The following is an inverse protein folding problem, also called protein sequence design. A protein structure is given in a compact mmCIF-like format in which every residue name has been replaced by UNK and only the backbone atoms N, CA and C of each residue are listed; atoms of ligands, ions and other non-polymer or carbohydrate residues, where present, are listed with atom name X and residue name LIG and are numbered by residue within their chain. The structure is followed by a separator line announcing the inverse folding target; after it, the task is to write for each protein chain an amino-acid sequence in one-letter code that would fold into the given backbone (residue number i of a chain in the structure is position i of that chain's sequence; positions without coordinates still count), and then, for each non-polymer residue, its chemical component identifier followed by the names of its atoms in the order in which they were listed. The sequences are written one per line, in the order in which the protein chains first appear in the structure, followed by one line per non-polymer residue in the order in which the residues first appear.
data_IF_726496862958
#
_entry.id   IF_726496862958
#
_cell.length_a   1.000
_cell.length_b   1.000
_cell.length_c   1.000
_cell.angle_alpha   90.00
_cell.angle_beta   90.00
_cell.angle_gamma   90.00
#
_symmetry.space_group_name_H-M   'P 1'
#
loop_
_entity.id
_entity.type
_entity.pdbx_description
1 polymer ?
#
# COMPACT_ATOMS: atom_id res chain seq x y z
N UNK A 1 -4.45 -9.00 27.37
CA UNK A 1 -4.56 -10.76 26.16
C UNK A 1 -2.98 -10.50 25.49
N UNK A 2 -2.53 -12.30 25.82
CA UNK A 2 -1.42 -12.50 25.55
C UNK A 2 -1.65 -12.91 24.05
N UNK A 3 -0.25 -12.42 22.94
CA UNK A 3 -0.01 -12.82 21.95
C UNK A 3 0.21 -14.08 21.77
N UNK A 4 -0.60 -14.79 21.02
CA UNK A 4 -0.59 -16.19 20.36
C UNK A 4 0.30 -16.53 19.14
N UNK A 5 -0.11 -15.05 18.34
CA UNK A 5 0.71 -15.66 17.34
C UNK A 5 1.92 -15.49 17.09
N UNK A 6 3.26 -16.35 15.83
CA UNK A 6 4.42 -16.07 15.38
C UNK A 6 4.72 -14.77 14.06
N UNK A 7 5.56 -14.76 13.95
CA UNK A 7 6.54 -14.18 12.54
C UNK A 7 6.95 -15.45 11.58
N UNK A 8 6.10 -16.08 10.83
CA UNK A 8 6.69 -16.72 9.62
C UNK A 8 7.01 -15.72 8.32
N UNK A 9 8.36 -16.43 8.21
CA UNK A 9 9.18 -15.57 7.20
C UNK A 9 9.67 -17.43 6.63
N UNK A 10 8.79 -17.06 5.01
CA UNK A 10 9.14 -18.29 4.20
C UNK A 10 10.21 -18.08 3.19
N UNK A 11 10.93 -19.07 2.31
CA UNK A 11 11.87 -19.13 1.48
C UNK A 11 12.02 -18.09 0.64
N UNK A 12 13.56 -17.68 0.69
CA UNK A 12 14.07 -16.45 -0.42
C UNK A 12 13.45 -15.25 -0.12
N UNK A 13 12.66 -14.73 1.45
CA UNK A 13 12.84 -13.68 1.67
C UNK A 13 13.75 -13.10 1.96
N UNK A 14 14.15 -11.83 1.29
CA UNK A 14 14.83 -10.49 1.73
C UNK A 14 14.37 -9.85 2.46
N UNK A 15 14.58 -9.27 3.38
CA UNK A 15 14.84 -8.44 4.15
C UNK A 15 15.79 -7.27 4.14
N UNK A 16 15.41 -5.44 4.49
CA UNK A 16 16.47 -4.85 4.31
C UNK A 16 16.15 -4.44 5.74
N UNK A 17 17.38 -3.15 6.38
CA UNK A 17 18.15 -2.60 7.52
C UNK A 17 16.63 -2.20 8.15
N UNK A 18 16.65 -2.26 9.65
CA UNK A 18 15.21 -1.84 10.29
C UNK A 18 14.28 -1.87 9.95
N UNK A 19 14.17 -2.95 9.39
CA UNK A 19 12.30 -3.54 9.29
C UNK A 19 12.34 -3.87 10.42
N UNK A 20 10.67 -3.84 10.42
CA UNK A 20 10.42 -4.17 11.57
C UNK A 20 8.84 -5.05 11.44
N UNK A 21 8.73 -6.42 12.13
CA UNK A 21 7.84 -7.15 11.64
C UNK A 21 7.24 -7.50 13.15
N UNK A 22 5.50 -7.06 13.34
CA UNK A 22 5.30 -7.61 14.50
C UNK A 22 4.56 -8.81 14.95
N UNK A 23 4.77 -9.75 15.60
CA UNK A 23 4.32 -10.89 15.94
C UNK A 23 2.55 -10.94 15.84
N UNK A 24 2.06 -11.80 15.23
CA UNK A 24 0.81 -12.10 15.40
C UNK A 24 0.01 -12.07 16.76
N UNK A 25 -1.33 -11.14 16.97
CA UNK A 25 -1.96 -11.05 18.08
C UNK A 25 -2.63 -12.45 18.62
N UNK A 26 -3.73 -12.78 16.84
CA UNK A 26 -4.40 -14.00 17.14
C UNK A 26 -4.08 -14.78 16.02
N UNK A 27 -3.32 -14.98 15.21
CA UNK A 27 -2.89 -15.44 13.81
C UNK A 27 -1.45 -15.26 13.62
N UNK A 28 -1.23 -16.29 12.41
CA UNK A 28 0.38 -15.94 12.59
C UNK A 28 0.75 -14.42 11.74
N UNK A 29 1.63 -13.53 11.26
CA UNK A 29 2.29 -12.52 10.66
C UNK A 29 3.33 -13.35 9.62
N UNK A 30 2.47 -13.26 8.57
CA UNK A 30 3.16 -14.23 7.18
C UNK A 30 4.08 -13.48 6.54
N UNK A 31 5.18 -13.59 5.85
CA UNK A 31 6.25 -13.14 5.23
C UNK A 31 6.10 -14.32 3.98
N UNK A 32 5.40 -14.25 2.70
CA UNK A 32 5.36 -15.45 1.85
C UNK A 32 6.64 -15.85 0.80
N UNK A 33 6.99 -16.42 0.46
CA UNK A 33 7.88 -16.87 -0.37
C UNK A 33 8.59 -15.70 -1.52
N UNK A 34 9.56 -15.69 -1.95
CA UNK A 34 10.54 -14.68 -2.93
C UNK A 34 9.68 -13.20 -2.42
N UNK A 35 9.44 -13.05 -1.22
CA UNK A 35 8.75 -11.31 -1.36
C UNK A 35 10.21 -10.31 -0.84
N UNK A 36 10.52 -9.66 -0.84
CA UNK A 36 11.43 -8.70 -1.01
C UNK A 36 10.99 -6.97 -0.46
N UNK A 37 11.74 -7.00 1.15
CA UNK A 37 11.12 -5.90 1.62
C UNK A 37 12.85 -4.86 2.15
N UNK A 38 12.69 -3.85 1.38
CA UNK A 38 13.14 -3.22 1.08
C UNK A 38 14.16 -2.28 2.99
N UNK A 39 15.02 -0.84 2.86
CA UNK A 39 14.83 -0.88 4.77
C UNK A 39 13.67 0.09 4.87
N UNK A 40 13.77 0.28 6.39
CA UNK A 40 12.75 0.14 7.32
C UNK A 40 11.26 0.15 6.91
N UNK A 41 11.06 -0.90 6.90
CA UNK A 41 9.94 -1.83 6.36
C UNK A 41 8.93 -1.63 7.30
N UNK A 42 8.17 -1.08 8.11
CA UNK A 42 6.73 -2.04 8.71
C UNK A 42 5.85 -2.77 8.74
N UNK A 43 5.65 -4.14 9.27
CA UNK A 43 4.88 -4.96 8.74
C UNK A 43 3.80 -5.29 10.44
N UNK A 44 2.59 -4.77 10.45
CA UNK A 44 2.07 -4.59 11.61
C UNK A 44 1.38 -6.48 12.02
N UNK A 45 1.18 -6.65 13.06
CA UNK A 45 0.72 -7.69 13.32
C UNK A 45 -0.91 -8.82 12.81
N UNK A 46 -0.83 -9.94 12.56
CA UNK A 46 -1.52 -10.68 12.13
C UNK A 46 -1.56 -10.23 10.40
N UNK A 47 -0.67 -9.85 9.95
CA UNK A 47 -0.47 -9.45 8.48
C UNK A 47 -0.11 -11.04 7.74
N UNK A 48 -0.74 -10.84 6.36
CA UNK A 48 -0.49 -11.70 5.61
C UNK A 48 -0.05 -11.38 4.11
N UNK A 49 1.26 -11.37 3.21
CA UNK A 49 1.97 -10.99 2.95
C UNK A 49 1.96 -11.63 1.62
N UNK A 50 1.38 -12.23 0.80
CA UNK A 50 1.63 -13.05 -0.26
C UNK A 50 3.04 -13.56 -0.93
N UNK A 51 3.18 -14.06 -1.80
CA UNK A 51 4.70 -14.45 -2.60
C UNK A 51 5.06 -13.34 -3.78
N UNK A 52 6.14 -13.41 -3.97
CA UNK A 52 6.89 -12.55 -4.69
C UNK A 52 6.07 -10.85 -4.87
N UNK A 53 5.55 -10.15 -3.69
CA UNK A 53 5.93 -9.12 -3.44
C UNK A 53 7.12 -8.21 -3.44
N UNK A 54 6.78 -6.32 -3.53
CA UNK A 54 7.75 -5.98 -3.55
C UNK A 54 7.24 -5.10 -2.50
N UNK A 55 7.91 -4.79 -1.24
CA UNK A 55 7.87 -3.81 -0.33
C UNK A 55 8.99 -2.55 -0.64
N UNK A 56 9.37 -1.56 -1.28
CA UNK A 56 10.26 -0.57 -1.25
C UNK A 56 10.32 0.19 0.29
N UNK A 57 11.32 1.13 0.17
CA UNK A 57 11.57 1.64 1.97
C UNK A 57 10.51 2.91 2.15
N UNK A 58 10.46 2.44 3.77
CA UNK A 58 9.32 3.12 4.83
C UNK A 58 8.18 2.71 4.28
N UNK A 59 8.02 1.83 3.76
CA UNK A 59 6.40 0.91 3.41
C UNK A 59 6.03 0.58 4.96
N UNK A 60 4.77 1.27 5.50
CA UNK A 60 3.97 0.95 6.61
C UNK A 60 2.91 -0.01 6.78
N UNK A 61 2.76 -0.92 7.03
CA UNK A 61 1.16 -1.64 6.54
C UNK A 61 0.79 -2.10 8.15
N UNK A 62 -0.50 -1.76 8.37
CA UNK A 62 -0.92 -2.08 10.03
C UNK A 62 -1.70 -2.91 10.45
N UNK A 63 -1.87 -3.63 11.22
CA UNK A 63 -2.30 -5.09 11.79
C UNK A 63 -3.43 -5.26 10.96
N UNK A 64 -3.56 -7.06 10.72
CA UNK A 64 -4.63 -7.41 10.31
C UNK A 64 -5.12 -7.24 8.52
N UNK A 65 -3.46 -6.78 7.28
CA UNK A 65 -3.88 -6.51 6.31
C UNK A 65 -3.50 -8.31 5.43
N UNK A 66 -4.61 -8.38 4.44
CA UNK A 66 -4.28 -9.47 3.56
C UNK A 66 -3.66 -9.03 1.89
N UNK A 67 -2.29 -9.29 1.88
CA UNK A 67 -1.94 -9.07 0.59
C UNK A 67 -1.34 -9.79 -0.54
N UNK A 68 -2.08 -10.04 -1.21
CA UNK A 68 -1.93 -11.19 -2.29
C UNK A 68 -0.86 -11.04 -2.91
N UNK A 69 -0.11 -11.81 -3.93
CA UNK A 69 1.11 -12.50 -4.82
C UNK A 69 1.54 -11.04 -5.69
N UNK A 70 2.65 -11.27 -5.73
CA UNK A 70 3.16 -10.37 -7.26
C UNK A 70 2.89 -8.37 -6.74
N UNK A 71 2.33 -8.17 -5.77
CA UNK A 71 1.82 -7.06 -5.31
C UNK A 71 3.37 -6.30 -4.93
N UNK A 72 3.25 -4.69 -5.48
CA UNK A 72 4.65 -3.68 -5.48
C UNK A 72 3.76 -2.68 -4.83
N UNK A 73 4.56 -2.22 -3.63
CA UNK A 73 4.12 -1.26 -2.71
C UNK A 73 5.21 -0.26 -2.73
N UNK A 74 5.18 0.88 -3.17
CA UNK A 74 6.45 1.58 -3.75
C UNK A 74 7.16 2.20 -2.56
N UNK A 75 7.68 3.69 -2.14
CA UNK A 75 8.34 4.08 -1.27
C UNK A 75 7.38 5.24 -0.53
N UNK A 76 7.08 4.54 0.71
CA UNK A 76 6.80 5.40 1.98
C UNK A 76 5.29 5.01 1.35
N UNK A 77 4.53 4.50 1.30
CA UNK A 77 2.75 3.95 1.02
C UNK A 77 2.67 3.33 2.54
N UNK A 78 1.84 4.11 2.35
CA UNK A 78 0.75 3.86 4.45
C UNK A 78 -0.07 2.70 4.02
N UNK A 79 -0.86 1.51 4.38
CA UNK A 79 -1.50 0.79 4.50
C UNK A 79 -2.29 0.62 5.75
N UNK A 80 -3.78 1.18 5.87
CA UNK A 80 -5.26 0.58 6.37
C UNK A 80 -5.18 -0.75 7.71
N UNK A 81 -5.44 -0.27 8.93
CA UNK A 81 -5.60 -1.75 9.25
C UNK A 81 -7.11 -2.37 8.22
N UNK A 82 -6.60 -3.94 8.56
CA UNK A 82 -7.91 -4.58 7.57
C UNK A 82 -8.41 -4.66 6.66
N UNK A 83 -7.15 -4.52 5.86
CA UNK A 83 -7.87 -4.54 4.23
C UNK A 83 -7.20 -5.35 3.69
N UNK A 84 -7.57 -5.90 2.60
CA UNK A 84 -7.00 -6.93 1.55
C UNK A 84 -6.68 -6.18 0.22
N UNK A 85 -5.56 -6.55 -0.43
CA UNK A 85 -4.83 -5.80 -1.35
C UNK A 85 -4.45 -7.03 -2.58
N UNK A 86 -5.76 -7.31 -3.65
CA UNK A 86 -5.68 -8.46 -4.65
C UNK A 86 -4.21 -8.85 -5.35
N UNK A 87 -3.96 -9.87 -5.93
CA UNK A 87 -2.68 -9.86 -6.65
C UNK A 87 -2.30 -8.86 -7.40
N UNK A 88 -0.88 -9.12 -8.20
CA UNK A 88 -0.49 -7.78 -9.35
C UNK A 88 -0.74 -6.29 -8.81
N UNK A 89 -1.17 -6.54 -7.61
CA UNK A 89 -1.79 -4.43 -7.56
C UNK A 89 -0.12 -3.94 -7.37
N UNK A 90 -0.23 -2.82 -8.38
CA UNK A 90 0.91 -1.66 -8.16
C UNK A 90 0.11 -0.33 -6.85
N UNK A 91 1.37 -0.02 -5.62
CA UNK A 91 0.71 1.22 -5.27
C UNK A 91 2.04 2.36 -5.50
N UNK A 92 1.39 3.35 -6.19
CA UNK A 92 2.52 4.27 -5.97
C UNK A 92 3.22 5.02 -4.65
N UNK A 93 4.34 5.46 -4.95
CA UNK A 93 4.83 5.91 -3.66
C UNK A 93 4.45 6.78 -3.02
N UNK A 94 4.05 7.08 -1.86
CA UNK A 94 3.41 7.99 -1.12
C UNK A 94 2.10 8.37 -0.96
N UNK A 95 1.49 7.14 -1.38
CA UNK A 95 0.47 6.66 -1.25
C UNK A 95 -0.46 6.33 0.15
N UNK A 96 -1.46 6.57 0.11
CA UNK A 96 -2.23 6.24 1.60
C UNK A 96 -3.22 4.90 0.98
N UNK A 97 -2.83 4.22 1.35
CA UNK A 97 -4.77 2.77 0.88
C UNK A 97 -5.28 3.05 2.54
N UNK A 98 -6.62 3.26 2.26
CA UNK A 98 -7.83 2.68 2.81
C UNK A 98 -8.90 2.21 2.81
N UNK A 99 -9.04 1.55 1.58
CA UNK A 99 -9.64 0.45 0.99
C UNK A 99 -9.09 -1.21 0.54
N UNK A 100 -10.40 -1.72 -0.36
CA UNK A 100 -9.70 -3.17 -0.99
C UNK A 100 -9.07 -2.37 -2.59
N UNK A 101 -7.78 -3.04 -2.96
CA UNK A 101 -7.26 -3.16 -4.03
C UNK A 101 -7.41 -4.03 -4.75
N UNK A 102 -8.11 -3.58 -6.15
CA UNK A 102 -8.51 -4.93 -7.05
C UNK A 102 -7.52 -5.28 -8.13
N UNK A 103 -6.96 -6.69 -8.08
CA UNK A 103 -5.87 -7.05 -9.02
C UNK A 103 -5.56 -6.55 -10.10
N UNK A 104 -4.29 -6.70 -10.73
CA UNK A 104 -3.91 -5.94 -11.42
C UNK A 104 -3.92 -4.45 -11.80
N UNK A 105 -4.68 -3.47 -11.08
CA UNK A 105 -4.47 -2.30 -10.88
C UNK A 105 -2.81 -1.62 -10.64
N UNK A 106 -3.21 -0.29 -10.93
CA UNK A 106 -2.21 1.01 -10.31
C UNK A 106 -2.88 1.74 -9.48
N UNK A 107 -2.57 2.34 -8.16
CA UNK A 107 -3.24 3.07 -7.96
C UNK A 107 -2.63 4.19 -7.18
N UNK A 108 -2.91 5.19 -7.07
CA UNK A 108 -1.82 6.45 -6.67
C UNK A 108 -2.77 7.15 -5.52
N UNK A 109 -2.17 7.86 -4.68
CA UNK A 109 -3.25 9.12 -3.87
C UNK A 109 -3.01 8.76 -2.57
N UNK A 110 -3.53 9.91 -2.23
CA UNK A 110 -4.27 9.45 -0.72
C UNK A 110 -5.63 10.63 -0.69
N UNK A 111 -7.05 9.80 -0.19
CA UNK A 111 -7.12 7.93 -0.66
C UNK A 111 -6.38 7.53 -1.72
N UNK A 112 -5.74 6.52 -1.79
CA UNK A 112 -5.08 5.74 -2.94
C UNK A 112 -6.55 5.38 -4.09
N UNK A 113 -6.72 6.04 -5.17
CA UNK A 113 -7.48 5.50 -5.99
C UNK A 113 -6.57 5.01 -7.29
N UNK A 114 -7.62 4.76 -8.76
CA UNK A 114 -6.77 4.00 -9.84
C UNK A 114 -5.98 5.38 -10.38
N UNK A 115 -4.29 5.25 -10.83
CA UNK A 115 -3.75 6.26 -11.27
C UNK A 115 -4.06 6.67 -12.16
N UNK A 116 -4.56 6.65 -12.91
CA UNK A 116 -5.26 7.49 -14.44
C UNK A 116 -5.92 8.09 -14.31
N UNK A 117 -7.22 7.99 -12.99
CA UNK A 117 -7.89 8.84 -12.60
C UNK A 117 -7.29 9.94 -11.58
N UNK A 118 -6.88 9.19 -10.45
CA UNK A 118 -5.87 10.30 -9.90
C UNK A 118 -5.05 11.71 -10.83
N UNK A 119 -4.40 10.75 -11.53
CA UNK A 119 -3.40 12.22 -12.63
C UNK A 119 -4.26 12.97 -13.40
N UNK A 120 -5.55 12.59 -13.65
CA UNK A 120 -6.32 13.50 -14.49
C UNK A 120 -7.02 14.59 -13.38
N UNK A 121 -7.49 14.16 -12.08
CA UNK A 121 -7.56 14.76 -11.28
C UNK A 121 -6.72 16.02 -10.77
N UNK A 122 -5.44 15.59 -10.40
CA UNK A 122 -4.66 16.42 -10.62
C UNK A 122 -4.11 17.73 -11.62
N UNK A 123 -4.63 17.32 -13.04
CA UNK A 123 -4.49 18.10 -13.83
C UNK A 123 -6.14 19.09 -14.01
N UNK A 124 -6.72 18.61 -13.48
CA UNK A 124 -7.85 19.04 -13.40
C UNK A 124 -7.96 20.60 -12.17
N UNK A 125 -7.12 20.16 -10.92
CA UNK A 125 -7.42 20.88 -9.81
C UNK A 125 -6.05 22.12 -10.62
N UNK A 126 -5.54 21.63 -11.35
CA UNK A 126 -4.19 22.94 -11.95
C UNK A 126 -5.06 23.76 -12.85
N UNK A 127 -6.30 23.65 -13.24
CA UNK A 127 -6.64 24.88 -14.53
C UNK A 127 -7.99 24.89 -13.67
N UNK A 128 -8.27 25.25 -12.29
CA UNK A 128 -9.49 25.98 -11.70
C UNK A 128 -9.22 27.10 -11.71
N UNK A 129 -8.18 27.63 -11.75
CA UNK A 129 -8.16 29.13 -11.84
C UNK A 129 -8.40 29.67 -13.16
N UNK A 130 -8.15 29.26 -14.59
CA UNK A 130 -8.35 29.37 -15.80
C UNK A 130 -9.84 29.14 -16.02
N UNK A 131 -10.90 27.96 -15.47
CA UNK A 131 -11.88 27.83 -15.41
C UNK A 131 -12.74 28.76 -14.63
N UNK A 132 -12.33 29.00 -13.15
CA UNK A 132 -13.14 29.99 -12.93
C UNK A 132 -12.94 31.62 -13.46
N UNK A 133 -11.70 32.17 -14.05
CA UNK A 133 -11.91 33.25 -14.67
C UNK A 133 -13.02 32.99 -16.35
N UNK A 134 -13.16 32.10 -16.75
CA UNK A 134 -14.06 32.13 -17.75
C UNK A 134 -15.46 31.92 -17.41
N UNK A 135 -16.15 31.37 -16.19
CA UNK A 135 -17.09 31.44 -15.57
C UNK A 135 -17.87 32.81 -15.14
N UNK A 136 -16.63 33.48 -14.58
CA UNK A 136 -17.09 34.74 -13.78
C UNK A 136 -17.44 35.70 -15.08
N UNK A 137 -16.31 35.79 -16.19
CA UNK A 137 -16.42 36.70 -17.12
C UNK A 137 -17.17 36.28 -18.35
N UNK A 138 -18.34 35.44 -18.42
CA UNK A 138 -19.23 34.64 -18.72
C UNK A 138 -21.25 35.76 -18.04
N UNK A 139 -20.58 35.63 -16.94
CA UNK A 139 -21.90 36.51 -16.58
C UNK A 139 -21.80 37.97 -16.52
N UNK A 140 -20.56 38.71 -16.78
CA UNK A 140 -21.61 40.34 -17.26
C UNK A 140 -21.75 40.03 -18.80
#
# INVERSE_FOLDING_TARGET
MESCGRVVIEDDVEIGAGCTIDRGVTNDTVIGRGTKMDNMVHVGHDTIIGKNCLLAAQVGIAGGVEIGNGVTLWGQVGVSKTLIIEDDVTVLAQSGVGGLLQKGKIYFGSPADNAGIKKRELVWIKRIPEIWKKVMNSSE
#
